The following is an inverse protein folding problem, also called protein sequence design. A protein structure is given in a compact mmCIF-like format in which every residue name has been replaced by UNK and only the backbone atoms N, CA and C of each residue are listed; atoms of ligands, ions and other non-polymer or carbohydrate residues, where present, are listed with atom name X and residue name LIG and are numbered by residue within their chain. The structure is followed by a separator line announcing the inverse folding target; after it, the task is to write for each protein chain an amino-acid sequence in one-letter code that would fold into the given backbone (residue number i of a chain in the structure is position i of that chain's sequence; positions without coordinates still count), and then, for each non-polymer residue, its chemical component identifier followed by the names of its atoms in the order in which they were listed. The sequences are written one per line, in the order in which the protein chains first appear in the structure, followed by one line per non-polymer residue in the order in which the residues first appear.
data_IF_868400759930
#
_entry.id   IF_868400759930
#
_cell.length_a   1.000
_cell.length_b   1.000
_cell.length_c   1.000
_cell.angle_alpha   90.00
_cell.angle_beta   90.00
_cell.angle_gamma   90.00
#
_symmetry.space_group_name_H-M   'P 1'
#
loop_
_entity.id
_entity.type
_entity.pdbx_description
1 polymer ?
#
# COMPACT_ATOMS: atom_id res chain seq x y z
N UNK A 1 -4.45 -12.76 11.65
CA UNK A 1 -4.37 -11.94 10.61
C UNK A 1 -3.48 -12.57 9.51
N UNK A 2 -2.13 -12.88 9.74
CA UNK A 2 -1.19 -13.33 8.75
C UNK A 2 -1.92 -14.33 7.96
N UNK A 3 -2.04 -15.73 8.49
CA UNK A 3 -3.00 -16.53 8.13
C UNK A 3 -3.94 -16.25 6.66
N UNK A 4 -4.82 -15.15 7.56
CA UNK A 4 -5.79 -14.86 6.05
C UNK A 4 -5.46 -14.35 5.05
N UNK A 5 -4.08 -13.51 5.16
CA UNK A 5 -3.11 -12.71 3.98
C UNK A 5 -2.83 -13.90 3.10
N UNK A 6 -2.21 -15.13 4.15
CA UNK A 6 -1.10 -16.33 3.69
C UNK A 6 -2.69 -17.00 2.61
N UNK A 7 -4.06 -17.11 3.03
CA UNK A 7 -4.77 -17.63 2.35
C UNK A 7 -5.36 -16.69 0.63
N UNK A 8 -5.19 -15.83 0.98
CA UNK A 8 -5.20 -14.67 0.32
C UNK A 8 -4.49 -14.63 -1.18
N UNK A 9 -3.41 -15.06 -1.35
CA UNK A 9 -1.88 -14.85 -1.70
C UNK A 9 -1.61 -16.16 -2.07
N UNK A 10 -2.28 -17.20 -1.99
CA UNK A 10 -1.91 -18.73 -1.65
C UNK A 10 -0.41 -18.60 -1.64
N UNK A 11 0.42 -18.28 -0.40
CA UNK A 11 1.32 -18.49 -0.09
C UNK A 11 1.99 -18.93 1.28
N UNK A 12 2.63 -19.77 1.42
CA UNK A 12 2.55 -19.99 3.41
C UNK A 12 3.84 -19.61 3.76
N UNK A 13 3.81 -19.17 4.92
CA UNK A 13 5.11 -18.68 5.96
C UNK A 13 5.58 -19.62 5.85
N UNK A 14 6.90 -19.46 6.16
CA UNK A 14 8.35 -19.99 5.72
C UNK A 14 8.82 -20.89 4.72
N UNK A 15 8.36 -20.96 3.60
CA UNK A 15 8.15 -21.49 2.20
C UNK A 15 9.38 -20.47 1.68
N UNK A 16 9.44 -19.09 1.49
CA UNK A 16 10.26 -17.89 1.19
C UNK A 16 10.60 -17.29 2.11
N UNK A 17 11.29 -16.73 2.23
CA UNK A 17 12.16 -15.97 3.02
C UNK A 17 11.60 -13.69 2.89
N UNK A 18 11.28 -13.86 1.66
CA UNK A 18 11.00 -12.97 0.86
C UNK A 18 9.55 -12.80 0.87
N UNK A 19 8.93 -13.88 0.57
CA UNK A 19 7.26 -13.87 0.70
C UNK A 19 7.01 -13.51 2.45
N UNK A 20 7.82 -14.61 3.45
CA UNK A 20 7.53 -13.95 4.76
C UNK A 20 7.95 -12.68 5.12
N UNK A 21 9.04 -11.77 4.59
CA UNK A 21 8.78 -10.27 4.43
C UNK A 21 7.65 -9.84 4.27
N UNK A 22 7.19 -9.89 3.14
CA UNK A 22 5.82 -9.38 2.67
C UNK A 22 4.85 -9.83 3.39
N UNK A 23 4.53 -11.37 3.80
CA UNK A 23 3.45 -11.51 4.62
C UNK A 23 3.49 -10.54 6.10
N UNK A 24 4.99 -10.27 7.01
CA UNK A 24 4.86 -9.50 8.19
C UNK A 24 4.50 -7.85 7.98
N UNK A 25 5.59 -7.55 6.84
CA UNK A 25 5.09 -6.05 6.29
C UNK A 25 3.76 -5.83 6.23
N UNK A 26 2.62 -6.60 5.24
CA UNK A 26 1.09 -6.51 5.21
C UNK A 26 0.59 -6.57 6.48
N UNK A 27 0.58 -7.39 7.38
CA UNK A 27 -0.05 -7.79 8.35
C UNK A 27 0.31 -6.57 9.77
N UNK A 28 1.79 -5.94 9.52
CA UNK A 28 1.72 -4.82 10.86
C UNK A 28 0.89 -3.76 9.51
N UNK A 29 1.50 -3.57 8.88
CA UNK A 29 0.57 -2.13 8.31
C UNK A 29 -0.92 -1.86 8.48
N UNK A 30 -1.74 -3.40 7.56
CA UNK A 30 -3.16 -3.20 7.60
C UNK A 30 -3.72 -3.29 9.45
N UNK A 31 -2.74 -3.90 10.30
CA UNK A 31 -3.31 -3.58 11.81
C UNK A 31 -3.32 -1.97 12.06
N UNK A 32 -2.17 -1.54 11.88
CA UNK A 32 -1.96 0.08 12.34
C UNK A 32 -2.61 0.94 11.55
N UNK A 33 -3.34 0.44 10.26
CA UNK A 33 -3.83 0.99 9.10
C UNK A 33 -5.17 1.08 10.06
N UNK A 34 -5.90 0.03 10.29
CA UNK A 34 -7.37 -0.10 10.95
C UNK A 34 -7.64 0.87 12.32
N UNK A 35 -6.33 0.37 13.28
CA UNK A 35 -6.54 1.36 14.41
C UNK A 35 -6.20 3.09 13.96
N UNK A 36 -5.47 3.15 13.26
CA UNK A 36 -5.81 4.74 12.81
C UNK A 36 -6.75 5.03 12.40
N UNK A 37 -7.11 4.52 11.47
CA UNK A 37 -8.66 5.34 11.02
C UNK A 37 -10.19 4.96 11.97
N UNK A 38 -9.77 3.90 12.79
CA UNK A 38 -10.78 3.83 13.73
C UNK A 38 -10.24 4.96 14.96
N UNK A 39 -9.28 5.19 15.21
CA UNK A 39 -9.37 6.67 15.62
C UNK A 39 -9.11 8.16 15.10
N UNK A 40 -10.05 8.08 13.56
CA UNK A 40 -10.20 9.06 12.80
C UNK A 40 -9.23 9.73 12.01
N UNK A 41 -8.42 9.25 12.11
CA UNK A 41 -7.26 9.24 10.87
C UNK A 41 -7.91 9.15 9.46
N UNK A 42 -7.73 10.07 8.58
CA UNK A 42 -8.17 9.82 6.51
C UNK A 42 -6.88 10.45 6.32
N UNK A 43 -6.29 8.82 4.90
CA UNK A 43 -5.16 9.13 4.51
C UNK A 43 -5.28 10.42 3.84
N UNK A 44 -4.17 11.69 3.95
CA UNK A 44 -3.96 12.80 3.13
C UNK A 44 -2.65 13.04 2.76
N UNK A 45 -2.15 14.12 2.20
CA UNK A 45 -0.87 14.00 1.81
C UNK A 45 -0.11 15.00 2.64
N UNK A 46 -0.47 15.16 4.05
CA UNK A 46 0.25 15.66 5.31
C UNK A 46 -0.02 14.94 6.92
N UNK A 47 0.78 15.43 7.60
CA UNK A 47 0.15 15.28 9.07
C UNK A 47 0.25 13.58 8.90
N UNK A 48 -0.49 13.27 9.85
CA UNK A 48 -0.44 11.77 10.14
C UNK A 48 -1.16 10.84 9.07
N UNK A 49 -2.23 11.54 8.13
CA UNK A 49 -2.97 11.02 7.41
C UNK A 49 -1.66 10.33 5.86
N UNK A 50 -0.53 11.35 5.90
CA UNK A 50 0.38 11.02 5.07
C UNK A 50 1.22 9.85 5.23
N UNK A 51 1.43 9.40 6.71
CA UNK A 51 1.81 8.27 7.37
C UNK A 51 0.74 6.94 7.32
N UNK A 52 -0.58 7.28 7.68
CA UNK A 52 -1.50 6.11 6.86
C UNK A 52 -1.66 5.86 5.42
N UNK A 53 -1.29 7.17 4.38
CA UNK A 53 -1.26 6.34 3.46
C UNK A 53 -0.22 6.32 2.92
N UNK A 54 0.79 5.72 3.35
CA UNK A 54 1.64 5.76 3.26
C UNK A 54 2.38 4.25 3.38
N UNK A 55 1.82 3.52 4.83
CA UNK A 55 1.09 2.36 5.14
C UNK A 55 0.25 1.78 4.13
N UNK A 56 -0.71 2.08 3.79
CA UNK A 56 -1.28 1.26 3.03
C UNK A 56 -1.17 0.81 1.59
N UNK A 57 -0.66 2.13 0.93
CA UNK A 57 -0.04 1.82 0.24
C UNK A 57 1.43 1.12 0.00
N UNK A 58 2.09 1.22 0.57
CA UNK A 58 3.12 -0.31 1.12
C UNK A 58 2.58 -1.67 1.79
N UNK A 59 1.70 -1.79 2.17
CA UNK A 59 0.78 -3.06 2.11
C UNK A 59 0.08 -3.37 0.51
N UNK A 60 -0.21 -2.47 -0.09
CA UNK A 60 -0.22 -3.03 -1.48
C UNK A 60 0.44 -3.39 -2.25
N UNK A 61 1.56 -2.46 -2.17
CA UNK A 61 2.74 -3.12 -2.82
C UNK A 61 3.16 -4.37 -2.47
N UNK A 62 3.75 -4.71 -0.90
CA UNK A 62 3.62 -6.24 -0.80
C UNK A 62 3.13 -7.26 -1.39
N UNK A 63 1.53 -6.59 -1.71
CA UNK A 63 0.32 -7.70 -1.81
C UNK A 63 0.92 -7.91 -3.16
N UNK A 64 1.39 -6.93 -4.27
CA UNK A 64 1.44 -7.14 -5.44
C UNK A 64 2.36 -8.42 -6.05
N UNK A 65 3.96 -8.09 -4.74
CA UNK A 65 5.25 -8.39 -4.59
C UNK A 65 4.86 -10.20 -4.61
N UNK A 66 3.35 -10.58 -3.99
CA UNK A 66 2.62 -11.55 -3.57
C UNK A 66 1.92 -12.60 -4.47
N UNK A 67 1.64 -11.52 -5.68
CA UNK A 67 1.30 -12.29 -6.91
C UNK A 67 -0.57 -11.77 -6.73
N UNK A 68 -0.26 -10.52 -5.47
CA UNK A 68 -2.05 -10.40 -5.77
C UNK A 68 -2.39 -9.01 -6.37
N UNK A 69 -3.11 -9.24 -7.84
CA UNK A 69 -3.36 -7.88 -8.55
C UNK A 69 -4.52 -7.33 -7.93
N UNK A 70 -5.70 -7.99 -7.65
CA UNK A 70 -6.68 -7.41 -6.91
C UNK A 70 -6.91 -7.06 -5.72
N UNK A 71 -7.56 -5.53 -5.61
CA UNK A 71 -7.50 -5.40 -4.13
C UNK A 71 -8.39 -6.37 -2.74
N UNK A 72 -7.77 -6.11 -1.66
CA UNK A 72 -7.69 -7.77 -1.21
C UNK A 72 -7.88 -6.99 0.43
N UNK A 73 -7.24 -5.76 0.57
CA UNK A 73 -6.62 -5.23 1.88
C UNK A 73 -7.95 -4.99 2.40
N UNK A 74 -8.86 -4.64 2.41
CA UNK A 74 -10.05 -4.57 2.90
C UNK A 74 -10.87 -5.75 3.02
N UNK A 75 -10.51 -7.35 2.42
CA UNK A 75 -11.16 -8.34 2.65
C UNK A 75 -10.12 -8.86 4.49
N UNK A 76 -8.86 -7.93 5.01
CA UNK A 76 -8.21 -8.67 6.03
C UNK A 76 -8.97 -7.80 7.00
N UNK A 77 -9.55 -6.69 6.62
CA UNK A 77 -9.92 -5.98 8.01
C UNK A 77 -11.02 -6.38 8.85
N UNK A 78 -12.17 -7.52 8.26
CA UNK A 78 -13.12 -7.74 9.03
C UNK A 78 -12.17 -8.70 10.53
N UNK A 79 -11.12 -9.44 9.58
CA UNK A 79 -10.15 -10.27 10.33
C UNK A 79 -9.51 -9.60 11.71
N UNK A 80 -8.85 -8.17 11.36
CA UNK A 80 -8.35 -7.16 12.05
C UNK A 80 -9.27 -7.02 13.31
N UNK A 81 -10.91 -6.58 13.28
CA UNK A 81 -11.79 -6.13 13.84
C UNK A 81 -11.67 -7.45 14.94
N UNK A 82 -12.18 -8.31 14.66
CA UNK A 82 -13.00 -9.67 14.56
C UNK A 82 -11.83 -10.37 15.79
N UNK A 83 -10.47 -9.78 15.50
CA UNK A 83 -9.45 -10.54 16.60
C UNK A 83 -8.98 -9.53 17.47
N UNK A 84 -9.91 -8.19 17.65
CA UNK A 84 -9.48 -6.96 18.41
C UNK A 84 -10.66 -6.30 19.05
N UNK A 85 -11.94 -6.66 18.81
CA UNK A 85 -13.57 -6.31 19.08
C UNK A 85 -13.22 -6.40 20.67
N UNK A 86 -12.47 -7.27 21.24
CA UNK A 86 -13.09 -7.45 22.66
C UNK A 86 -12.38 -6.64 23.64
N UNK A 87 -11.52 -5.84 22.76
CA UNK A 87 -10.54 -4.85 23.91
C UNK A 87 -11.03 -3.48 23.25
N UNK A 88 -11.69 -3.35 22.05
CA UNK A 88 -11.40 -2.27 21.35
C UNK A 88 -12.70 -2.02 20.49
N UNK A 89 -13.60 -2.53 20.80
CA UNK A 89 -15.42 -2.36 20.51
C UNK A 89 -15.72 -1.24 19.78
N UNK A 90 -15.56 -0.03 20.15
CA UNK A 90 -15.34 1.53 18.80
C UNK A 90 -14.95 0.72 17.73
N UNK A 91 -14.07 0.10 17.32
CA UNK A 91 -13.64 -0.42 15.88
C UNK A 91 -14.89 -1.10 15.20
N UNK A 92 -15.76 -2.16 15.92
CA UNK A 92 -17.31 -2.73 15.36
C UNK A 92 -17.94 -1.97 14.41
N UNK A 93 -18.64 -0.24 15.26
CA UNK A 93 -18.88 0.42 15.24
C UNK A 93 -18.40 1.43 13.83
N UNK A 94 -17.32 1.09 13.45
CA UNK A 94 -16.89 2.24 12.49
C UNK A 94 -16.43 0.68 11.07
N UNK A 95 -16.15 -0.28 11.15
CA UNK A 95 -16.20 -1.43 10.39
C UNK A 95 -16.05 -1.18 9.00
N UNK A 96 -17.64 -0.50 8.51
CA UNK A 96 -17.91 0.05 7.17
C UNK A 96 -16.81 0.71 6.75
N UNK A 97 -16.86 2.19 7.81
CA UNK A 97 -16.28 3.61 7.23
C UNK A 97 -14.73 3.00 7.43
N UNK A 98 -14.01 1.70 8.13
CA UNK A 98 -12.46 1.32 7.59
C UNK A 98 -12.48 0.77 6.45
N UNK A 99 -13.13 0.10 6.00
CA UNK A 99 -13.26 -0.72 4.70
C UNK A 99 -13.15 0.07 3.51
N UNK A 100 -14.19 0.99 3.89
CA UNK A 100 -14.36 1.56 2.47
C UNK A 100 -13.13 2.46 2.23
N UNK A 101 -12.34 3.28 3.17
CA UNK A 101 -11.58 4.14 3.42
C UNK A 101 -10.47 3.11 2.97
N UNK A 102 -10.14 2.18 3.30
CA UNK A 102 -8.87 1.14 2.92
C UNK A 102 -9.05 0.88 1.79
N UNK A 103 -10.09 0.26 0.95
CA UNK A 103 -10.61 -0.42 -0.19
C UNK A 103 -10.29 0.98 -1.30
N UNK A 104 -10.76 2.27 -1.39
CA UNK A 104 -10.59 3.73 -2.04
C UNK A 104 -9.55 3.61 -2.25
N UNK A 105 -8.52 4.00 -0.91
CA UNK A 105 -6.86 4.19 -1.07
C UNK A 105 -6.24 2.74 -2.03
N UNK A 106 -6.48 2.04 -1.90
CA UNK A 106 -6.00 0.90 -2.58
C UNK A 106 -6.23 0.43 -4.06
N UNK A 107 -7.44 1.07 -4.24
CA UNK A 107 -7.98 0.94 -5.51
C UNK A 107 -7.42 2.17 -6.60
N UNK A 108 -7.35 3.05 -5.50
CA UNK A 108 -6.47 4.45 -6.44
C UNK A 108 -5.02 4.25 -6.44
N UNK A 109 -4.48 3.53 -5.78
CA UNK A 109 -2.90 2.94 -5.84
C UNK A 109 -2.70 2.24 -7.20
N UNK A 110 -3.50 0.79 -6.88
CA UNK A 110 -3.48 0.22 -8.11
C UNK A 110 -3.37 0.75 -9.16
N UNK A 111 -4.34 1.52 -9.84
CA UNK A 111 -4.15 2.31 -11.00
C UNK A 111 -2.94 3.55 -10.96
N UNK A 112 -2.70 3.67 -9.85
CA UNK A 112 -1.47 4.27 -10.03
C UNK A 112 0.14 3.29 -10.40
N UNK A 113 0.10 2.41 -9.78
CA UNK A 113 0.82 1.10 -10.22
C UNK A 113 0.62 0.64 -11.53
N UNK A 114 -0.16 0.35 -12.05
CA UNK A 114 -0.82 0.09 -13.04
C UNK A 114 -0.05 0.76 -14.32
N UNK A 115 -0.80 2.14 -14.35
CA UNK A 115 -0.05 3.16 -15.22
C UNK A 115 1.71 3.61 -14.96
N UNK A 116 2.40 3.32 -13.66
CA UNK A 116 3.81 3.36 -13.49
C UNK A 116 4.01 2.23 -14.39
N UNK A 117 3.90 1.21 -14.43
CA UNK A 117 4.31 -0.02 -15.03
C UNK A 117 3.95 0.04 -16.63
N UNK A 118 2.83 0.59 -17.54
CA UNK A 118 2.66 0.82 -18.20
C UNK A 118 3.91 1.94 -19.32
N UNK A 119 4.01 2.70 -18.44
CA UNK A 119 5.32 3.55 -19.13
C UNK A 119 6.37 3.45 -18.78
N UNK A 120 6.93 2.66 -17.76
CA UNK A 120 8.12 1.53 -17.61
C UNK A 120 8.56 0.76 -19.11
N UNK A 121 7.05 0.24 -19.07
CA UNK A 121 7.00 -0.70 -20.52
C UNK A 121 7.08 -0.38 -21.82
N UNK A 122 7.04 0.70 -22.11
CA UNK A 122 6.91 1.83 -23.05
C UNK A 122 8.51 2.54 -23.04
N UNK A 123 9.11 2.60 -22.06
CA UNK A 123 10.56 3.37 -22.07
C UNK A 123 11.16 2.11 -21.88
N UNK A 124 11.24 1.27 -21.62
CA UNK A 124 11.79 -0.28 -21.78
C UNK A 124 11.94 -0.50 -23.40
N UNK A 125 10.76 -0.30 -24.29
CA UNK A 125 10.08 -0.90 -25.52
C UNK A 125 11.33 0.12 -26.50
N UNK A 126 11.60 0.93 -26.14
CA UNK A 126 12.24 2.72 -26.66
C UNK A 126 13.39 2.31 -26.46
N UNK A 127 13.80 1.81 -25.65
CA UNK A 127 15.46 1.69 -24.98
C UNK A 127 16.21 1.22 -26.38
N UNK A 128 17.45 1.71 -26.73
CA UNK A 128 18.75 0.90 -27.13
C UNK A 128 19.56 0.99 -26.47
N UNK A 129 20.02 -0.19 -25.78
CA UNK A 129 20.27 -1.11 -25.26
C UNK A 129 20.26 -1.27 -23.42
N UNK A 130 21.10 -1.46 -23.05
CA UNK A 130 20.85 -1.21 -21.64
C UNK A 130 21.10 -0.34 -20.17
N UNK A 131 20.96 1.03 -20.64
CA UNK A 131 21.05 1.89 -20.04
C UNK A 131 20.16 2.99 -19.88
N UNK A 132 19.47 3.40 -18.85
CA UNK A 132 18.16 3.89 -18.77
C UNK A 132 18.52 5.87 -18.52
N UNK A 133 18.56 6.18 -19.41
CA UNK A 133 18.82 7.46 -19.21
C UNK A 133 17.93 8.28 -17.79
N UNK A 134 18.99 8.94 -16.97
CA UNK A 134 18.36 9.99 -15.88
C UNK A 134 17.27 10.34 -15.54
N UNK A 135 17.21 11.40 -17.04
CA UNK A 135 15.70 11.86 -17.72
C UNK A 135 14.41 11.05 -17.03
N UNK A 136 14.62 10.16 -18.03
CA UNK A 136 13.57 9.03 -18.08
C UNK A 136 13.53 8.78 -16.34
N UNK A 137 14.57 7.98 -15.62
CA UNK A 137 14.56 7.51 -14.14
C UNK A 137 13.57 8.60 -13.41
N UNK A 138 14.29 9.86 -13.41
CA UNK A 138 13.67 10.91 -12.61
C UNK A 138 11.68 10.88 -13.32
N UNK A 139 11.28 10.98 -14.54
CA UNK A 139 10.05 11.08 -14.69
C UNK A 139 9.92 9.60 -14.25
N UNK A 140 9.89 8.95 -14.20
CA UNK A 140 9.23 7.62 -13.61
C UNK A 140 9.02 7.55 -12.13
N UNK A 141 10.53 8.42 -11.52
CA UNK A 141 10.62 8.27 -9.76
C UNK A 141 9.33 9.72 -9.21
N UNK A 142 8.75 10.22 -10.53
CA UNK A 142 7.35 10.90 -10.07
C UNK A 142 6.26 10.82 -10.21
N UNK A 143 5.87 9.88 -10.53
CA UNK A 143 4.98 8.62 -10.60
C UNK A 143 4.74 8.09 -9.46
N UNK A 144 5.77 7.79 -8.68
CA UNK A 144 5.73 7.55 -8.03
C UNK A 144 5.13 8.43 -6.19
N UNK A 145 5.69 9.34 -6.78
CA UNK A 145 5.53 10.17 -5.63
C UNK A 145 4.39 11.35 -6.05
N UNK A 146 3.04 11.00 -5.29
CA UNK A 146 1.52 11.83 -5.12
C UNK A 146 2.36 12.60 -4.80
N UNK A 147 3.35 13.29 -3.92
CA UNK A 147 3.54 14.58 -3.29
C UNK A 147 4.16 15.92 -4.08
N UNK A 148 4.13 15.71 -5.62
CA UNK A 148 4.84 16.68 -6.35
C UNK A 148 3.62 17.78 -7.46
N UNK A 149 2.52 17.87 -6.90
CA UNK A 149 1.22 18.69 -7.08
C UNK A 149 1.42 19.89 -6.10
N UNK A 150 2.02 20.56 -5.66
CA UNK A 150 1.97 21.82 -5.13
C UNK A 150 2.92 21.47 -3.95
N UNK A 151 3.85 21.93 -3.69
CA UNK A 151 4.59 22.37 -2.30
C UNK A 151 4.73 21.03 -0.60
N UNK A 152 5.31 19.79 -0.84
CA UNK A 152 5.39 19.61 -0.31
C UNK A 152 6.77 19.74 0.72
N UNK A 153 6.93 20.28 1.94
CA UNK A 153 7.26 20.06 2.59
C UNK A 153 8.39 18.94 3.03
N UNK A 154 8.18 18.43 1.89
CA UNK A 154 9.40 17.02 2.55
C UNK A 154 10.65 17.08 1.94
N UNK A 155 11.81 17.61 2.57
CA UNK A 155 13.27 17.59 2.25
C UNK A 155 13.51 16.73 1.03
N UNK A 156 12.85 16.46 0.29
CA UNK A 156 12.94 14.96 -1.00
C UNK A 156 13.71 15.86 -2.09
N UNK A 157 14.82 17.22 -1.89
CA UNK A 157 14.97 18.02 -3.22
C UNK A 157 16.50 18.70 -2.49
N UNK A 158 16.98 17.92 -1.34
CA UNK A 158 18.44 18.22 -0.99
C UNK A 158 19.77 17.25 -1.29
N UNK A 159 19.77 16.57 -1.71
CA UNK A 159 21.29 16.20 -2.11
C UNK A 159 21.50 15.39 -3.86
#
# INVERSE_FOLDING_TARGET
IMKKISEIAGVHYHDDEKNDVSLRVITDHIRSSVFMIGDGVIPSNSGRGYVLRRLIRRACRHGRLLGVTDPFLYKVVDTVIDENVCEYDYLESKREIIRKVIEAEEKSFGKTIDAGLALLEEYIDKMDGNVFSGEDAFKQSEIHCSCRKKRCGCGCLEE
#
